data_IF_770782787133
#
_entry.id   IF_770782787133
#
_cell.length_a   1.000
_cell.length_b   1.000
_cell.length_c   1.000
_cell.angle_alpha   90.00
_cell.angle_beta   90.00
_cell.angle_gamma   90.00
#
_symmetry.space_group_name_H-M   'P 1'
#
loop_
_entity.id
_entity.type
_entity.pdbx_description
1 polymer ?
#
# COMPACT_ATOMS: atom_id res chain seq x y z
N UNK A 1 23.22 -12.39 18.77
CA UNK A 1 22.01 -12.83 18.06
C UNK A 1 21.44 -12.04 17.65
N UNK A 2 21.35 -11.86 16.38
CA UNK A 2 20.52 -11.40 15.49
C UNK A 2 18.82 -10.97 15.81
N UNK A 3 18.16 -9.92 16.50
CA UNK A 3 17.02 -9.96 16.73
C UNK A 3 16.01 -9.34 15.41
N UNK A 4 15.33 -10.54 14.87
CA UNK A 4 14.32 -10.34 14.12
C UNK A 4 13.13 -9.93 14.44
N UNK A 5 12.89 -8.79 14.01
CA UNK A 5 11.62 -7.95 14.48
C UNK A 5 10.68 -8.10 12.78
N UNK A 6 9.11 -8.87 13.61
CA UNK A 6 8.79 -9.17 12.20
C UNK A 6 6.86 -8.02 12.57
N UNK A 7 6.58 -7.22 11.89
CA UNK A 7 5.56 -6.70 12.07
C UNK A 7 4.13 -6.68 11.21
N UNK A 8 3.38 -6.60 11.66
CA UNK A 8 1.78 -7.18 10.92
C UNK A 8 1.63 -5.81 9.59
N UNK A 9 1.43 -6.35 8.50
CA UNK A 9 0.89 -6.12 7.59
C UNK A 9 0.13 -5.18 6.90
N UNK A 10 -0.10 -3.78 6.74
CA UNK A 10 -0.43 -2.50 6.63
C UNK A 10 -0.02 -1.46 6.00
N UNK A 11 -1.11 -0.64 5.06
CA UNK A 11 -0.06 0.77 4.29
C UNK A 11 1.29 1.11 4.86
N UNK A 12 1.25 1.22 6.60
CA UNK A 12 2.27 1.97 7.18
C UNK A 12 3.01 0.79 7.36
N UNK A 13 3.26 -0.24 7.17
CA UNK A 13 4.46 -1.35 7.48
C UNK A 13 5.94 -0.84 7.24
N UNK A 14 6.28 -0.66 6.38
CA UNK A 14 7.19 -0.07 5.75
C UNK A 14 7.73 1.53 7.32
N UNK A 15 6.92 2.16 7.03
CA UNK A 15 7.92 2.89 8.03
C UNK A 15 7.62 3.01 9.16
N UNK A 16 6.87 1.90 9.56
CA UNK A 16 7.08 1.33 11.14
C UNK A 16 8.20 0.15 11.39
N UNK A 17 8.15 -0.58 9.93
CA UNK A 17 9.89 -1.00 10.18
C UNK A 17 11.14 -0.22 10.50
N UNK A 18 10.97 0.98 10.37
CA UNK A 18 12.08 2.30 9.78
C UNK A 18 12.14 2.62 11.23
N UNK A 19 11.21 2.74 11.92
CA UNK A 19 10.48 3.34 13.79
C UNK A 19 11.61 2.29 14.46
N UNK A 20 10.89 0.85 14.02
CA UNK A 20 11.34 -0.08 14.87
C UNK A 20 13.23 -0.47 14.96
N UNK A 21 13.77 0.31 13.82
CA UNK A 21 14.87 0.26 13.46
C UNK A 21 15.61 1.47 14.13
N UNK A 22 15.39 2.64 14.31
CA UNK A 22 15.79 3.48 14.87
C UNK A 22 16.19 3.55 16.01
N UNK A 23 14.66 2.68 16.63
CA UNK A 23 14.96 2.79 18.15
C UNK A 23 16.03 1.29 18.39
N UNK A 24 16.21 0.69 17.84
CA UNK A 24 16.70 -0.72 18.16
C UNK A 24 18.34 -0.31 18.14
N UNK A 25 18.43 1.00 16.94
CA UNK A 25 19.92 1.39 16.85
C UNK A 25 20.05 2.56 17.98
N UNK A 26 19.48 3.09 18.11
CA UNK A 26 19.76 4.35 19.13
C UNK A 26 19.88 3.48 20.65
N UNK A 27 19.00 2.49 21.10
CA UNK A 27 18.76 1.89 22.08
C UNK A 27 20.31 0.71 22.75
N UNK A 28 20.63 0.79 21.46
CA UNK A 28 22.23 -0.14 21.05
C UNK A 28 21.75 -1.37 21.42
N UNK A 29 20.43 -1.90 20.91
CA UNK A 29 20.39 -3.23 20.99
C UNK A 29 20.87 -4.01 19.55
N UNK A 30 21.02 -3.27 18.29
CA UNK A 30 22.00 -3.67 17.11
C UNK A 30 22.59 -2.75 16.84
N UNK A 31 24.21 -2.74 16.07
CA UNK A 31 24.38 -1.76 15.25
C UNK A 31 24.25 -1.24 13.63
N UNK A 32 23.66 -2.45 13.27
CA UNK A 32 22.59 -2.23 11.68
C UNK A 32 21.14 -3.39 11.71
N UNK A 33 20.03 -2.33 10.92
CA UNK A 33 19.36 -3.59 10.52
C UNK A 33 18.21 -2.78 9.62
N UNK A 34 17.96 -4.21 8.77
CA UNK A 34 17.09 -4.14 7.54
C UNK A 34 16.19 -3.80 7.90
N UNK A 35 15.50 -2.40 7.02
CA UNK A 35 14.17 -2.03 7.32
C UNK A 35 13.50 -2.15 6.25
N UNK A 36 12.63 -2.06 5.68
CA UNK A 36 11.41 -2.69 4.86
C UNK A 36 9.80 -2.91 5.14
N UNK A 37 9.37 -3.33 3.45
CA UNK A 37 7.96 -4.26 3.74
C UNK A 37 7.47 -4.63 2.06
N UNK A 38 6.99 -5.75 2.04
CA UNK A 38 6.77 -6.19 0.42
C UNK A 38 5.31 -6.68 0.49
N UNK A 39 4.25 -6.18 0.15
CA UNK A 39 2.86 -6.66 -0.58
C UNK A 39 2.88 -7.15 -2.03
N UNK A 40 2.12 -8.65 -2.08
CA UNK A 40 1.87 -9.44 -3.54
C UNK A 40 0.85 -8.42 -3.85
N UNK A 41 0.20 -8.77 -5.40
CA UNK A 41 -0.75 -8.73 -5.57
C UNK A 41 -1.57 -9.69 -6.08
N UNK A 42 -2.74 -9.85 -5.70
CA UNK A 42 -3.63 -10.93 -6.14
C UNK A 42 -4.84 -10.70 -6.52
N UNK A 43 -5.45 -11.43 -7.20
CA UNK A 43 -7.09 -11.65 -7.71
C UNK A 43 -7.46 -11.49 -6.37
N UNK A 44 -8.03 -12.13 -5.66
CA UNK A 44 -8.26 -12.50 -4.47
C UNK A 44 -8.26 -10.53 -3.64
N UNK A 45 -7.23 -10.73 -3.29
CA UNK A 45 -6.58 -9.43 -2.47
C UNK A 45 -7.01 -8.03 -3.23
N UNK A 46 -7.23 -8.03 -4.76
CA UNK A 46 -8.07 -6.96 -5.29
C UNK A 46 -9.13 -7.11 -5.04
N UNK A 47 -10.15 -8.48 -5.44
CA UNK A 47 -11.93 -8.25 -5.30
C UNK A 47 -11.84 -8.21 -3.76
N UNK A 48 -11.60 -8.34 -2.73
CA UNK A 48 -11.72 -7.69 -1.44
C UNK A 48 -11.34 -6.08 -1.22
N UNK A 49 -10.58 -5.82 -1.91
CA UNK A 49 -10.65 -4.48 -2.05
C UNK A 49 -11.32 -3.74 -2.56
N UNK A 50 -11.86 -4.41 -3.61
CA UNK A 50 -12.91 -4.14 -4.70
C UNK A 50 -14.19 -3.78 -3.82
N UNK A 51 -14.71 -5.33 -2.96
CA UNK A 51 -15.81 -5.33 -2.32
C UNK A 51 -16.07 -4.32 -0.97
N UNK A 52 -14.91 -4.21 -0.52
CA UNK A 52 -14.76 -2.64 0.22
C UNK A 52 -15.12 -1.24 0.00
N UNK A 53 -14.98 -1.22 -1.79
CA UNK A 53 -15.06 -0.01 -2.34
C UNK A 53 -13.76 0.70 -1.78
N UNK A 54 -12.64 0.12 -1.84
CA UNK A 54 -11.21 1.20 -1.56
C UNK A 54 -10.95 1.51 -2.72
N UNK A 55 -10.80 1.18 -3.85
CA UNK A 55 -10.41 0.80 -5.07
C UNK A 55 -11.23 1.73 -6.06
N UNK A 56 -10.42 2.58 -6.74
CA UNK A 56 -11.41 3.19 -8.08
C UNK A 56 -12.06 2.19 -9.07
N UNK A 57 -13.29 2.42 -9.49
CA UNK A 57 -13.77 1.27 -10.12
C UNK A 57 -13.50 1.83 -11.74
N UNK A 58 -13.05 1.36 -12.28
CA UNK A 58 -12.58 1.42 -13.87
C UNK A 58 -13.33 1.91 -14.98
N UNK A 59 -14.67 1.19 -14.74
CA UNK A 59 -15.86 1.55 -15.72
C UNK A 59 -16.50 2.90 -15.51
N UNK A 60 -16.51 3.34 -14.36
CA UNK A 60 -16.90 4.62 -13.92
C UNK A 60 -15.88 5.26 -14.19
N UNK A 61 -14.98 5.44 -14.25
CA UNK A 61 -13.57 6.27 -14.67
C UNK A 61 -13.55 7.23 -15.88
N UNK A 62 -14.01 5.96 -17.24
CA UNK A 62 -13.96 6.06 -18.37
C UNK A 62 -15.01 6.16 -18.98
N UNK A 63 -16.06 6.23 -18.02
CA UNK A 63 -17.13 7.05 -18.51
C UNK A 63 -16.74 8.29 -17.84
N UNK A 64 -16.60 8.84 -16.85
CA UNK A 64 -16.32 9.93 -16.88
C UNK A 64 -15.24 10.56 -17.49
N UNK A 65 -14.64 10.14 -18.42
CA UNK A 65 -13.68 10.54 -19.53
C UNK A 65 -12.46 10.68 -19.20
N UNK A 66 -11.98 9.86 -18.00
CA UNK A 66 -10.41 9.47 -17.31
C UNK A 66 -9.47 9.08 -18.11
N UNK A 67 -8.56 9.19 -18.44
CA UNK A 67 -7.60 8.41 -18.86
C UNK A 67 -6.62 7.68 -17.20
N UNK A 68 -6.47 6.24 -17.88
CA UNK A 68 -6.11 5.45 -16.97
C UNK A 68 -4.65 6.10 -15.70
N UNK A 69 -3.72 7.13 -16.38
CA UNK A 69 -3.08 7.95 -16.01
C UNK A 69 -3.18 8.87 -14.80
N UNK A 70 -4.84 8.98 -14.88
CA UNK A 70 -5.44 10.44 -13.84
C UNK A 70 -6.52 9.52 -13.06
N UNK A 71 -6.47 8.30 -13.71
CA UNK A 71 -7.36 7.29 -12.07
C UNK A 71 -6.84 7.69 -10.58
N UNK A 72 -5.64 7.98 -10.17
CA UNK A 72 -5.18 8.01 -9.15
C UNK A 72 -4.77 9.86 -9.00
N UNK A 73 -5.43 9.96 -8.16
CA UNK A 73 -5.87 11.61 -8.15
C UNK A 73 -5.95 11.92 -6.30
N UNK A 74 -4.79 11.96 -5.66
CA UNK A 74 -4.85 12.19 -4.36
C UNK A 74 -5.48 13.77 -4.14
N UNK A 75 -6.12 14.17 -3.16
CA UNK A 75 -6.18 15.39 -2.70
C UNK A 75 -7.48 16.43 -4.13
N UNK A 76 -7.82 15.70 -4.83
CA UNK A 76 -8.85 16.10 -5.29
C UNK A 76 -10.62 15.87 -4.82
N UNK A 77 -11.13 16.81 -5.60
CA UNK A 77 -12.83 16.75 -5.37
C UNK A 77 -13.56 15.67 -5.48
N UNK A 78 -13.11 14.80 -6.76
CA UNK A 78 -13.38 14.15 -7.59
C UNK A 78 -12.82 12.24 -7.23
N UNK A 79 -11.67 12.46 -6.01
CA UNK A 79 -11.13 11.29 -5.60
C UNK A 79 -12.07 10.21 -5.60
N UNK A 80 -12.00 8.82 -5.92
CA UNK A 80 -12.98 7.68 -6.02
C UNK A 80 -12.10 6.74 -5.21
N UNK A 81 -10.95 6.67 -4.50
CA UNK A 81 -10.28 5.11 -4.21
C UNK A 81 -8.76 5.51 -4.44
N UNK A 82 -8.19 4.45 -4.63
CA UNK A 82 -6.95 4.56 -4.29
C UNK A 82 -6.46 3.45 -5.73
N UNK A 83 -6.06 3.73 -6.51
CA UNK A 83 -5.42 2.99 -7.72
C UNK A 83 -4.97 1.36 -7.33
N UNK A 84 -5.28 0.21 -7.47
CA UNK A 84 -4.77 -1.28 -7.37
C UNK A 84 -4.04 -1.12 -8.66
N UNK A 85 -2.93 -1.94 -8.15
CA UNK A 85 -1.41 -2.22 -9.54
C UNK A 85 -1.80 -3.07 -10.75
N UNK A 86 -3.55 -3.43 -11.16
CA UNK A 86 -3.84 -3.87 -12.17
C UNK A 86 -5.43 -3.34 -12.44
N UNK A 87 -5.66 -3.11 -13.39
CA UNK A 87 -6.48 -2.62 -14.39
C UNK A 87 -7.95 -3.54 -13.35
N UNK A 88 -8.72 -3.32 -12.57
CA UNK A 88 -10.02 -3.98 -12.81
C UNK A 88 -11.07 -3.36 -13.75
N UNK A 89 -10.53 -3.85 -14.94
CA UNK A 89 -11.22 -4.13 -16.33
C UNK A 89 -10.76 -5.30 -16.81
N UNK A 90 -11.57 -6.74 -15.93
CA UNK A 90 -11.91 -7.90 -16.78
C UNK A 90 -13.67 -8.20 -17.21
#
# INVERSE_FOLDING_TARGET
MSHAKYLVPSSATTLQSVEVACDIIIFNKAKTMIAGGFDDISEEGSSEFANVKATSNAETEFAMGRERTEMLRPTTTTRTGFLGSHPIAS
#
